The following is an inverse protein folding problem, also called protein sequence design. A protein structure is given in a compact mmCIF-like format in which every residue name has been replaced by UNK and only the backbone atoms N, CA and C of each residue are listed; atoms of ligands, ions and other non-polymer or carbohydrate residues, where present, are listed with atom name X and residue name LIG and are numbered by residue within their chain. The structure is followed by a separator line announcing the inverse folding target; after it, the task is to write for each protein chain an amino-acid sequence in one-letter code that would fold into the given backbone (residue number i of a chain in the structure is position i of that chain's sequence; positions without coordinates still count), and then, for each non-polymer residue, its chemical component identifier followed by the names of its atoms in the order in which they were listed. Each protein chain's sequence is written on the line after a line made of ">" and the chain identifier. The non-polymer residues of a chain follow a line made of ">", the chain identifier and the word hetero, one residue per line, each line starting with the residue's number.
data_IF_656847554884
#
_entry.id   IF_656847554884
#
_cell.length_a   1.000
_cell.length_b   1.000
_cell.length_c   1.000
_cell.angle_alpha   90.00
_cell.angle_beta   90.00
_cell.angle_gamma   90.00
#
_symmetry.space_group_name_H-M   'P 1'
#
loop_
_entity.id
_entity.type
_entity.pdbx_description
1 polymer ?
#
# COMPACT_ATOMS: atom_id res chain seq x y z
N UNK A 1 -8.92 35.57 -17.39
CA UNK A 1 -8.97 35.11 -16.02
C UNK A 1 -8.29 33.80 -15.79
N UNK A 2 -6.59 33.83 -15.96
CA UNK A 2 -6.17 32.60 -16.13
C UNK A 2 -5.68 32.23 -14.81
N UNK A 3 -6.93 31.18 -14.20
CA UNK A 3 -6.64 30.34 -13.53
C UNK A 3 -5.86 28.52 -14.11
N UNK A 4 -4.79 29.18 -14.93
CA UNK A 4 -4.10 27.66 -15.20
C UNK A 4 -3.25 27.45 -13.58
N UNK A 5 -4.11 26.29 -13.47
CA UNK A 5 -3.57 25.95 -11.86
C UNK A 5 -1.94 25.49 -12.41
N UNK A 6 -1.31 25.84 -11.74
CA UNK A 6 0.39 26.03 -11.26
C UNK A 6 0.43 24.50 -11.44
N UNK A 7 -0.58 23.65 -10.81
CA UNK A 7 -0.26 22.11 -10.23
C UNK A 7 -0.79 21.56 -11.62
N UNK A 8 -1.66 21.73 -12.45
CA UNK A 8 -2.02 20.67 -13.41
C UNK A 8 -0.18 21.13 -14.05
N UNK A 9 0.00 22.27 -14.59
CA UNK A 9 1.79 22.72 -15.19
C UNK A 9 2.90 22.00 -14.99
N UNK A 10 2.92 21.86 -13.30
CA UNK A 10 3.84 20.86 -12.71
C UNK A 10 3.72 19.56 -12.73
N UNK A 11 2.29 18.64 -13.05
CA UNK A 11 2.07 17.35 -13.44
C UNK A 11 2.83 17.06 -14.08
N UNK A 12 2.89 18.10 -15.50
CA UNK A 12 3.62 17.66 -16.76
C UNK A 12 4.96 17.65 -16.57
N UNK A 13 5.51 18.43 -15.46
CA UNK A 13 6.84 18.76 -15.23
C UNK A 13 7.44 17.58 -14.81
N UNK A 14 7.16 16.74 -14.24
CA UNK A 14 7.60 15.72 -13.07
C UNK A 14 6.82 14.20 -13.59
N UNK A 15 7.46 13.78 -14.86
CA UNK A 15 7.46 12.58 -16.04
C UNK A 15 7.38 11.53 -14.97
N UNK A 16 7.34 11.29 -13.99
CA UNK A 16 7.24 10.15 -13.05
C UNK A 16 6.12 9.60 -12.39
N UNK A 17 5.80 8.41 -13.02
CA UNK A 17 4.50 7.50 -12.40
C UNK A 17 4.83 6.92 -11.20
N UNK A 18 3.86 6.78 -10.28
CA UNK A 18 3.67 6.32 -8.91
C UNK A 18 3.64 4.60 -9.01
N UNK A 19 4.34 3.55 -8.64
CA UNK A 19 4.52 1.99 -8.42
C UNK A 19 2.87 1.84 -7.60
N UNK A 20 2.49 0.90 -8.63
CA UNK A 20 0.85 0.57 -7.41
C UNK A 20 1.38 -0.31 -6.60
N UNK A 21 0.17 -0.29 -5.30
CA UNK A 21 0.35 -0.83 -3.95
C UNK A 21 -1.16 -1.15 -4.79
N UNK A 22 -1.39 -2.30 -4.83
CA UNK A 22 -2.56 -3.12 -5.57
C UNK A 22 -2.71 -4.22 -4.74
N UNK A 23 -4.07 -3.97 -4.27
CA UNK A 23 -4.49 -4.51 -2.82
C UNK A 23 -5.51 -5.98 -3.58
N UNK A 24 -5.29 -7.36 -3.22
CA UNK A 24 -5.74 -8.48 -3.71
C UNK A 24 -6.31 -9.60 -3.49
N UNK A 25 -6.14 -9.34 -2.09
CA UNK A 25 -6.79 -10.25 -1.05
C UNK A 25 -7.14 -8.89 0.24
N UNK A 26 -8.29 -8.88 0.61
CA UNK A 26 -9.00 -8.25 1.86
C UNK A 26 -9.37 -9.01 2.77
N UNK A 27 -8.68 -8.21 4.14
CA UNK A 27 -8.84 -8.95 5.39
C UNK A 27 -9.18 -8.47 6.26
N UNK A 28 -9.04 -8.62 7.72
CA UNK A 28 -10.09 -7.77 8.93
C UNK A 28 -10.54 -6.89 8.88
N UNK A 29 -11.10 -5.92 8.88
CA UNK A 29 -12.12 -4.58 9.20
C UNK A 29 -13.10 -5.06 7.07
N UNK A 30 -12.32 -5.22 6.37
CA UNK A 30 -12.38 -4.74 4.62
C UNK A 30 -13.37 -6.33 4.32
N UNK A 31 -13.12 -7.62 5.16
CA UNK A 31 -13.85 -8.27 4.88
C UNK A 31 -14.21 -9.52 5.76
N UNK A 32 -15.13 -9.83 5.68
CA UNK A 32 -15.92 -10.78 6.55
C UNK A 32 -15.23 -12.32 6.48
N UNK A 33 -13.85 -12.45 7.14
CA UNK A 33 -13.65 -13.78 6.58
C UNK A 33 -12.40 -13.97 7.92
N UNK A 34 -11.51 -15.01 7.88
CA UNK A 34 -10.57 -15.61 9.25
C UNK A 34 -9.54 -14.21 9.17
N UNK A 35 -9.07 -13.78 8.34
CA UNK A 35 -7.63 -12.95 8.41
C UNK A 35 -7.55 -11.55 9.58
N UNK A 36 -6.62 -11.98 9.86
CA UNK A 36 -6.25 -10.44 10.74
C UNK A 36 -5.58 -9.24 10.44
N UNK A 37 -5.07 -9.48 8.73
CA UNK A 37 -4.49 -8.84 8.48
C UNK A 37 -5.24 -7.64 7.40
N UNK A 38 -5.17 -6.61 7.19
CA UNK A 38 -6.64 -5.92 6.42
C UNK A 38 -6.19 -5.84 4.79
N UNK A 39 -5.00 -6.08 4.83
CA UNK A 39 -5.18 -5.91 2.89
C UNK A 39 -3.66 -6.56 2.36
N UNK A 40 -3.68 -7.44 2.07
CA UNK A 40 -2.63 -8.28 1.18
C UNK A 40 -2.42 -7.60 -0.25
N UNK A 41 -1.29 -6.72 -0.49
CA UNK A 41 -1.29 -6.04 -1.65
C UNK A 41 0.03 -6.62 -2.57
N UNK A 42 0.01 -6.55 -3.66
CA UNK A 42 1.44 -6.37 -4.37
C UNK A 42 1.81 -5.10 -5.06
N UNK A 43 3.26 -5.04 -5.63
CA UNK A 43 3.91 -4.32 -6.16
C UNK A 43 4.83 -4.71 -7.17
N UNK A 44 4.51 -4.14 -8.56
CA UNK A 44 5.09 -4.61 -9.85
C UNK A 44 6.52 -4.16 -10.23
N UNK A 45 7.59 -4.53 -9.35
CA UNK A 45 8.53 -3.84 -9.24
C UNK A 45 9.56 -3.93 -10.26
N UNK A 46 9.17 -5.57 -11.67
CA UNK A 46 9.70 -5.25 -12.70
C UNK A 46 9.34 -4.11 -13.53
N UNK A 47 8.25 -3.12 -13.44
CA UNK A 47 7.75 -2.59 -14.58
C UNK A 47 8.46 -1.35 -15.35
N UNK A 48 8.47 -0.97 -16.31
CA UNK A 48 9.30 0.00 -16.78
C UNK A 48 8.10 1.13 -17.21
N UNK A 49 6.77 0.89 -17.33
CA UNK A 49 5.52 1.59 -17.38
C UNK A 49 4.98 1.81 -16.40
N UNK A 50 3.84 2.28 -16.71
CA UNK A 50 2.68 2.02 -15.61
C UNK A 50 1.70 0.94 -16.18
N UNK A 51 1.51 0.99 -17.52
CA UNK A 51 0.35 0.63 -18.37
C UNK A 51 0.98 -0.93 -18.07
N UNK A 52 2.45 -1.52 -18.16
CA UNK A 52 3.16 -2.95 -17.80
C UNK A 52 3.00 -3.19 -16.58
N UNK A 53 3.03 -2.06 -15.56
CA UNK A 53 2.58 -2.73 -13.78
C UNK A 53 1.33 -3.23 -13.90
N UNK A 54 0.37 -2.59 -14.57
CA UNK A 54 -0.94 -3.11 -14.66
C UNK A 54 -1.41 -4.23 -14.87
N UNK A 55 -0.53 -4.38 -16.84
CA UNK A 55 -0.66 -5.69 -17.09
C UNK A 55 -0.06 -6.82 -16.15
N UNK A 56 0.98 -6.51 -15.51
CA UNK A 56 2.20 -7.37 -14.45
C UNK A 56 0.69 -7.74 -13.43
N UNK A 57 -0.02 -6.91 -13.02
CA UNK A 57 -1.02 -7.04 -11.58
C UNK A 57 -2.23 -7.99 -12.42
N UNK A 58 -2.69 -7.32 -13.50
CA UNK A 58 -3.61 -8.32 -13.85
C UNK A 58 -3.58 -9.61 -14.41
N UNK A 59 -2.49 -10.06 -14.58
CA UNK A 59 -1.65 -11.28 -14.78
C UNK A 59 -1.98 -12.37 -13.34
N UNK A 60 -1.38 -11.42 -12.28
CA UNK A 60 -1.25 -12.27 -11.03
C UNK A 60 -2.50 -12.07 -10.12
N UNK A 61 -3.54 -11.31 -10.25
CA UNK A 61 -4.79 -11.13 -10.35
C UNK A 61 -5.74 -12.50 -10.68
N UNK A 62 -5.50 -12.57 -11.84
CA UNK A 62 -6.53 -13.59 -12.47
C UNK A 62 -6.07 -14.93 -12.35
N UNK A 63 -4.49 -15.06 -12.10
CA UNK A 63 -4.13 -16.77 -11.86
C UNK A 63 -4.11 -16.49 -9.93
N UNK A 64 -4.32 -15.46 -9.30
CA UNK A 64 -4.65 -16.24 -7.78
C UNK A 64 -6.52 -16.23 -8.11
N UNK A 65 -7.31 -15.84 -8.90
CA UNK A 65 -8.74 -15.87 -9.08
C UNK A 65 -9.23 -17.46 -8.88
N UNK A 66 -8.26 -18.41 -10.18
CA UNK A 66 -7.77 -19.19 -10.56
C UNK A 66 -7.53 -20.32 -9.21
N UNK A 67 -6.53 -19.90 -8.83
CA UNK A 67 -6.13 -20.95 -7.52
C UNK A 67 -6.98 -20.89 -6.33
N UNK A 68 -7.68 -19.52 -5.99
CA UNK A 68 -8.96 -19.76 -5.16
C UNK A 68 -10.27 -20.21 -5.80
N UNK A 69 -10.69 -20.20 -6.48
CA UNK A 69 -11.80 -21.05 -7.15
C UNK A 69 -11.23 -22.32 -7.60
N UNK A 70 -9.71 -23.09 -7.98
CA UNK A 70 -9.54 -24.44 -7.67
C UNK A 70 -9.29 -24.87 -6.16
N UNK A 71 -9.88 -24.25 -5.40
CA UNK A 71 -9.66 -24.55 -3.64
C UNK A 71 -11.27 -24.87 -3.57
N UNK A 72 -12.25 -24.15 -4.64
CA UNK A 72 -13.53 -24.35 -3.93
C UNK A 72 -13.91 -23.09 -3.11
N UNK A 73 -13.36 -22.38 -3.27
CA UNK A 73 -13.52 -20.63 -2.52
C UNK A 73 -13.97 -19.85 -3.36
N UNK A 74 -14.54 -18.47 -2.63
CA UNK A 74 -15.20 -17.73 -3.24
C UNK A 74 -14.19 -16.87 -4.00
N UNK A 75 -14.72 -16.00 -5.13
CA UNK A 75 -14.09 -14.78 -5.44
C UNK A 75 -14.66 -13.79 -5.54
N UNK A 76 -15.25 -13.83 -4.51
CA UNK A 76 -16.14 -12.37 -3.76
C UNK A 76 -14.98 -11.32 -3.56
N UNK A 77 -15.35 -10.22 -3.90
CA UNK A 77 -14.41 -9.13 -3.17
C UNK A 77 -15.23 -8.47 -2.19
N UNK A 78 -14.17 -7.91 -1.73
CA UNK A 78 -14.40 -7.14 -0.19
C UNK A 78 -14.33 -5.22 -1.11
N UNK A 79 -14.02 -4.52 0.07
CA UNK A 79 -14.67 -2.96 0.23
C UNK A 79 -13.27 -2.43 -1.04
N UNK A 80 -12.37 -2.98 -1.17
CA UNK A 80 -11.78 -2.28 -2.11
C UNK A 80 -11.35 -3.13 -3.44
N UNK A 81 -11.74 -3.88 -4.00
CA UNK A 81 -11.55 -4.92 -4.75
C UNK A 81 -11.05 -6.16 -4.95
N UNK A 82 -10.13 -6.13 -3.90
CA UNK A 82 -9.49 -7.18 -3.50
C UNK A 82 -10.19 -8.42 -2.98
N UNK A 83 -10.00 -9.68 -3.16
CA UNK A 83 -10.80 -11.11 -2.91
C UNK A 83 -10.68 -11.25 -1.74
N UNK A 84 -12.48 -11.58 -0.93
CA UNK A 84 -12.38 -11.95 0.17
C UNK A 84 -13.01 -13.56 0.25
N UNK A 85 -12.06 -14.21 0.30
CA UNK A 85 -12.00 -15.64 0.15
C UNK A 85 -12.33 -15.88 1.69
N UNK A 86 -13.26 -17.33 2.09
CA UNK A 86 -13.27 -17.60 3.68
C UNK A 86 -11.86 -18.68 3.63
N UNK A 87 -10.74 -17.76 4.05
CA UNK A 87 -9.86 -18.44 4.52
C UNK A 87 -9.17 -18.27 6.17
N UNK A 88 -8.52 -18.74 6.90
CA UNK A 88 -8.55 -18.85 8.42
C UNK A 88 -7.03 -18.26 8.60
N UNK A 89 -6.47 -18.26 7.74
CA UNK A 89 -4.84 -17.58 8.33
C UNK A 89 -4.07 -16.82 7.32
N UNK A 90 -3.24 -15.39 7.79
CA UNK A 90 -2.59 -15.03 6.93
C UNK A 90 -1.44 -15.16 6.00
N UNK A 91 -1.25 -16.51 6.58
CA UNK A 91 -0.24 -17.51 5.80
C UNK A 91 -1.01 -18.19 4.50
N UNK A 92 -2.15 -18.75 4.57
CA UNK A 92 -2.84 -19.22 3.69
C UNK A 92 -2.94 -18.48 2.50
N UNK A 93 -3.67 -16.57 2.82
CA UNK A 93 -3.18 -15.58 2.17
C UNK A 93 -1.97 -15.55 1.38
N UNK A 94 -0.75 -15.80 2.01
CA UNK A 94 0.23 -14.89 1.35
C UNK A 94 1.18 -16.66 0.93
N UNK A 95 0.66 -17.66 1.03
CA UNK A 95 0.84 -18.55 0.00
C UNK A 95 0.59 -18.93 -1.17
N UNK A 96 -0.86 -18.38 -1.32
CA UNK A 96 -1.53 -18.22 -2.58
C UNK A 96 -1.58 -17.34 -3.20
N UNK A 97 -0.79 -15.96 -3.12
CA UNK A 97 -0.25 -14.95 -3.19
C UNK A 97 1.09 -15.27 -4.37
N UNK A 98 2.08 -15.88 -3.37
CA UNK A 98 3.32 -16.60 -3.66
C UNK A 98 3.10 -17.43 -4.97
N UNK A 99 1.91 -18.52 -4.63
CA UNK A 99 1.62 -19.53 -5.83
C UNK A 99 1.32 -18.59 -7.47
N UNK A 100 0.29 -17.48 -6.94
CA UNK A 100 -0.40 -16.82 -8.32
C UNK A 100 0.90 -15.99 -8.56
N UNK A 101 1.95 -15.53 -7.90
CA UNK A 101 3.43 -14.29 -9.11
C UNK A 101 3.93 -15.77 -9.52
N UNK A 102 4.00 -16.72 -8.95
CA UNK A 102 5.15 -17.90 -9.91
C UNK A 102 4.20 -18.77 -11.04
N UNK A 103 2.79 -18.85 -10.87
CA UNK A 103 2.38 -18.84 -11.71
C UNK A 103 2.19 -18.38 -13.44
N UNK A 104 2.27 -16.86 -13.04
CA UNK A 104 2.15 -15.87 -13.60
C UNK A 104 3.55 -15.32 -14.12
N UNK A 105 4.70 -16.51 -14.01
CA UNK A 105 5.82 -16.38 -14.51
C UNK A 105 6.99 -14.92 -13.81
N UNK A 106 6.95 -14.58 -12.71
CA UNK A 106 6.82 -13.81 -12.30
C UNK A 106 7.58 -14.44 -11.41
N UNK A 107 9.08 -13.67 -10.58
CA UNK A 107 9.82 -13.84 -8.99
C UNK A 107 9.50 -12.84 -8.49
N UNK A 108 8.81 -13.63 -6.79
CA UNK A 108 7.96 -12.81 -6.00
C UNK A 108 9.63 -12.52 -5.11
N UNK A 109 9.68 -10.96 -4.61
CA UNK A 109 10.42 -10.36 -4.01
C UNK A 109 11.18 -9.15 -5.05
N UNK A 110 11.71 -10.21 -6.41
CA UNK A 110 12.19 -9.81 -7.26
C UNK A 110 11.32 -8.81 -8.60
N UNK A 111 10.50 -9.55 -9.13
CA UNK A 111 10.11 -8.84 -10.19
C UNK A 111 8.35 -8.31 -9.84
N UNK A 112 7.69 -8.90 -8.65
CA UNK A 112 6.39 -8.80 -8.21
C UNK A 112 7.13 -8.68 -6.91
N UNK A 113 6.56 -7.65 -5.62
CA UNK A 113 6.98 -8.09 -4.13
C UNK A 113 5.16 -7.84 -3.38
N UNK A 114 5.31 -8.44 -2.64
CA UNK A 114 4.00 -8.00 -1.65
C UNK A 114 4.51 -7.24 -0.25
N UNK A 115 3.35 -6.46 -0.33
CA UNK A 115 2.98 -5.29 0.45
C UNK A 115 1.92 -5.71 1.72
N UNK A 116 1.98 -5.61 2.71
CA UNK A 116 0.68 -5.50 3.58
C UNK A 116 0.27 -4.24 4.36
N UNK A 117 -0.87 -4.35 4.67
CA UNK A 117 -1.45 -2.98 5.58
C UNK A 117 -1.91 -3.96 6.54
N UNK A 118 -1.63 -3.72 8.01
CA UNK A 118 -1.65 -4.59 8.71
C UNK A 118 -3.28 -4.16 9.51
N UNK A 119 -3.22 -2.75 9.72
CA UNK A 119 -4.37 -2.00 10.26
C UNK A 119 -4.57 -2.17 12.23
N UNK A 120 -2.96 -2.25 12.88
CA UNK A 120 -3.29 -2.70 14.20
C UNK A 120 -3.72 -2.29 15.06
N UNK A 121 -3.66 -1.21 15.25
CA UNK A 121 -5.27 -0.43 15.83
C UNK A 121 -6.42 -1.33 16.15
N UNK A 122 -7.02 -2.20 15.40
CA UNK A 122 -7.76 -2.91 15.42
C UNK A 122 -7.31 -4.20 15.92
N UNK A 123 -6.05 -4.39 15.85
CA UNK A 123 -5.55 -5.71 16.55
C UNK A 123 -4.87 -4.98 18.01
N UNK A 124 -4.49 -4.95 18.56
CA UNK A 124 -4.18 -3.68 19.80
C UNK A 124 -5.52 -4.16 21.12
N UNK A 125 -4.51 -4.60 21.99
CA UNK A 125 -5.50 -4.15 23.46
C UNK A 125 -4.27 -4.64 24.26
N UNK A 126 -4.45 -4.08 25.46
CA UNK A 126 -3.61 -3.98 27.24
C UNK A 126 -1.98 -4.32 26.59
N UNK A 127 -1.49 -3.29 25.43
CA UNK A 127 0.12 -3.28 25.21
C UNK A 127 0.31 -4.64 24.70
N UNK A 128 -0.68 -5.38 23.90
CA UNK A 128 -0.31 -6.66 23.26
C UNK A 128 -1.02 -6.61 21.67
N UNK A 129 -1.36 -7.44 20.88
CA UNK A 129 -1.38 -7.52 19.39
C UNK A 129 -1.73 -8.73 19.11
N UNK A 130 -2.41 -9.04 18.27
CA UNK A 130 -3.53 -10.30 17.80
C UNK A 130 -3.26 -10.49 16.18
N UNK A 131 -1.71 -10.39 15.47
CA UNK A 131 -1.75 -10.53 14.43
C UNK A 131 -1.85 -11.72 13.86
N UNK A 132 -1.67 -12.78 14.11
CA UNK A 132 -1.77 -13.98 13.37
C UNK A 132 -2.97 -14.68 14.07
N UNK A 133 -3.38 -14.52 15.29
CA UNK A 133 -4.45 -15.41 15.57
C UNK A 133 -5.34 -14.26 16.79
N UNK A 134 -6.41 -14.91 16.93
CA UNK A 134 -7.00 -14.37 18.26
C UNK A 134 -6.31 -14.42 19.58
N UNK A 135 -5.29 -14.66 20.31
CA UNK A 135 -4.34 -14.99 20.84
C UNK A 135 -3.43 -13.36 20.79
N UNK A 136 -3.65 -13.07 21.87
CA UNK A 136 -2.45 -11.68 22.34
C UNK A 136 -0.97 -11.76 22.31
N UNK A 137 0.16 -11.20 21.72
CA UNK A 137 1.43 -11.47 21.90
C UNK A 137 1.96 -9.80 22.30
N UNK A 138 2.84 -10.05 23.14
CA UNK A 138 3.85 -9.15 23.23
C UNK A 138 3.87 -8.60 22.26
N UNK A 139 4.91 -7.22 21.98
CA UNK A 139 5.20 -6.05 21.01
C UNK A 139 6.96 -6.89 20.79
N UNK A 140 7.62 -7.70 21.05
CA UNK A 140 8.28 -8.03 21.00
C UNK A 140 8.45 -9.42 20.37
N UNK A 141 7.48 -10.37 20.29
CA UNK A 141 7.35 -11.35 20.17
C UNK A 141 6.48 -10.77 18.53
N UNK A 142 5.52 -10.04 18.41
CA UNK A 142 4.94 -9.58 17.35
C UNK A 142 6.18 -9.15 16.32
N UNK A 143 7.37 -8.20 16.68
CA UNK A 143 8.34 -8.33 15.41
C UNK A 143 9.21 -9.21 15.45
N UNK A 144 9.33 -10.49 15.90
CA UNK A 144 9.99 -11.56 15.60
C UNK A 144 8.76 -12.49 14.56
N UNK A 145 7.27 -12.12 14.99
CA UNK A 145 6.53 -12.86 13.74
C UNK A 145 6.78 -11.62 12.39
N UNK A 146 6.48 -10.53 12.40
CA UNK A 146 7.26 -9.82 11.23
C UNK A 146 8.78 -10.41 10.50
N UNK A 147 9.36 -10.62 11.57
CA UNK A 147 10.99 -11.24 11.49
C UNK A 147 10.11 -12.31 9.89
N UNK A 148 9.62 -13.23 10.57
CA UNK A 148 9.69 -14.59 10.29
C UNK A 148 8.90 -14.63 8.85
N UNK A 149 7.85 -13.61 8.91
CA UNK A 149 6.99 -13.59 7.36
C UNK A 149 7.32 -12.79 6.63
N UNK A 150 8.15 -11.73 7.03
CA UNK A 150 9.34 -11.04 5.94
C UNK A 150 10.26 -11.69 5.17
N UNK A 151 10.90 -12.56 6.03
CA UNK A 151 11.41 -13.43 5.59
C UNK A 151 11.55 -14.92 4.35
N UNK A 152 9.88 -15.16 4.94
CA UNK A 152 9.39 -16.41 4.18
C UNK A 152 8.82 -15.93 2.97
N UNK A 153 8.11 -14.72 2.74
CA UNK A 153 7.53 -14.33 2.24
C UNK A 153 8.04 -13.32 1.00
N UNK A 154 9.11 -12.67 1.68
CA UNK A 154 9.95 -11.45 1.22
C UNK A 154 8.94 -10.40 1.08
N UNK A 155 8.38 -9.90 2.08
CA UNK A 155 7.81 -8.82 2.09
C UNK A 155 8.63 -7.32 1.74
N UNK A 156 8.13 -6.65 1.22
CA UNK A 156 8.66 -5.82 1.21
C UNK A 156 8.47 -4.33 1.70
N UNK A 157 6.88 -4.23 2.14
CA UNK A 157 6.24 -2.72 2.54
C UNK A 157 5.11 -3.46 3.60
N UNK A 158 5.53 -2.85 4.90
CA UNK A 158 4.39 -3.01 6.07
C UNK A 158 3.35 -2.06 6.63
N UNK A 159 2.60 -1.55 6.29
CA UNK A 159 1.73 -0.64 6.71
C UNK A 159 1.21 -0.57 8.32
N UNK A 160 1.32 0.12 8.86
CA UNK A 160 0.39 -0.09 10.36
C UNK A 160 0.36 -1.02 11.04
N UNK A 161 2.16 -1.56 11.48
CA UNK A 161 2.56 -2.84 12.25
C UNK A 161 2.14 -2.58 13.61
N UNK A 162 1.72 -1.47 14.13
CA UNK A 162 1.16 -1.07 15.68
C UNK A 162 0.65 -0.26 15.46
N UNK A 163 0.51 -0.02 16.88
CA UNK A 163 -0.76 1.23 17.22
C UNK A 163 -0.38 2.28 16.84
N UNK A 164 -1.02 3.20 16.46
CA UNK A 164 -1.03 4.62 16.12
C UNK A 164 -0.67 5.88 17.61
N UNK A 165 -0.52 5.02 18.62
CA UNK A 165 0.42 5.57 19.56
C UNK A 165 1.48 4.91 20.55
N UNK A 166 1.58 3.82 20.01
CA UNK A 166 2.40 2.70 20.43
C UNK A 166 3.68 2.92 19.94
N UNK A 167 4.58 4.43 19.89
CA UNK A 167 6.02 4.75 19.48
C UNK A 167 6.75 4.05 19.65
N UNK A 168 6.99 3.56 20.73
CA UNK A 168 8.27 2.58 21.13
C UNK A 168 8.32 1.16 20.34
N UNK A 169 7.03 0.55 20.23
CA UNK A 169 7.09 -0.66 19.10
C UNK A 169 7.49 -0.34 17.93
N UNK A 170 6.98 0.87 17.37
CA UNK A 170 7.31 1.55 15.95
C UNK A 170 8.98 1.43 15.60
N UNK A 171 9.59 2.18 16.76
CA UNK A 171 10.90 2.24 16.80
C UNK A 171 11.97 1.36 17.16
N UNK A 172 10.99 0.06 17.82
CA UNK A 172 11.93 -1.15 17.95
C UNK A 172 11.37 -2.09 16.59
N UNK A 173 10.85 -2.33 15.90
CA UNK A 173 10.67 -2.56 14.78
C UNK A 173 11.48 -2.08 13.84
N UNK A 174 11.26 -0.82 13.06
CA UNK A 174 12.61 0.06 12.67
C UNK A 174 13.60 -0.30 12.83
N UNK A 175 14.28 -0.41 14.55
CA UNK A 175 15.70 -1.10 14.62
C UNK A 175 15.97 -2.35 14.33
N UNK A 176 14.66 -2.93 14.39
CA UNK A 176 15.13 -4.95 14.49
C UNK A 176 15.11 -5.48 12.42
N UNK A 177 13.88 -4.30 11.83
CA UNK A 177 14.24 -4.86 10.57
C UNK A 177 14.70 -4.03 9.41
N UNK A 178 15.49 -4.06 8.24
CA UNK A 178 16.21 -4.18 7.46
C UNK A 178 16.12 -3.80 6.07
N UNK A 179 16.07 -2.95 5.15
CA UNK A 179 15.32 -3.09 3.83
C UNK A 179 13.83 -3.59 3.34
N UNK A 180 12.59 -3.08 4.37
CA UNK A 180 11.73 -3.06 4.42
C UNK A 180 10.87 -1.75 4.54
N UNK A 181 10.56 -1.19 3.66
CA UNK A 181 9.24 0.01 3.79
C UNK A 181 8.64 -0.16 4.95
N UNK A 182 8.23 0.38 5.95
CA UNK A 182 7.39 0.94 6.98
C UNK A 182 6.70 1.86 6.58
N UNK A 183 5.28 1.66 6.96
CA UNK A 183 4.36 3.20 6.41
C UNK A 183 3.70 3.42 7.54
N UNK A 184 3.39 4.42 8.08
CA UNK A 184 2.58 5.09 9.02
C UNK A 184 1.61 5.45 8.01
N UNK A 185 0.12 5.25 8.12
CA UNK A 185 -1.28 5.61 8.14
C UNK A 185 -1.48 6.00 9.44
N UNK A 186 -1.87 5.06 10.26
CA UNK A 186 -2.74 6.06 11.30
C UNK A 186 -2.13 6.78 11.91
N UNK A 187 -0.25 5.87 11.84
CA UNK A 187 0.28 6.83 12.97
C UNK A 187 0.37 8.04 12.69
N UNK A 188 0.52 8.38 11.44
CA UNK A 188 0.60 10.23 11.27
C UNK A 188 -0.64 10.84 10.38
N UNK A 189 -2.01 10.29 9.86
CA UNK A 189 -3.22 10.85 9.44
C UNK A 189 -2.79 11.82 9.07
N UNK A 190 -2.06 11.48 7.91
CA UNK A 190 -1.36 12.91 6.86
C UNK A 190 -1.32 14.39 7.46
N UNK A 191 -1.33 14.30 9.24
CA UNK A 191 -0.29 15.38 10.08
C UNK A 191 0.72 15.54 10.11
N UNK A 192 1.42 16.85 9.91
CA UNK A 192 2.95 17.48 9.71
C UNK A 192 3.66 17.50 11.17
N UNK A 193 2.36 17.79 12.56
CA UNK A 193 3.45 17.36 13.59
C UNK A 193 3.31 15.84 13.93
N UNK A 194 2.86 15.07 13.90
CA UNK A 194 3.01 13.88 14.06
C UNK A 194 3.97 13.15 13.11
N UNK A 195 4.25 13.44 12.01
CA UNK A 195 5.30 12.93 11.15
C UNK A 195 6.53 13.60 11.46
N UNK A 196 6.16 14.94 11.98
CA UNK A 196 7.79 15.09 12.83
C UNK A 196 8.24 14.57 14.09
N UNK A 197 7.29 13.98 14.81
CA UNK A 197 7.39 13.22 15.54
C UNK A 197 8.05 12.03 15.15
N UNK A 198 7.07 10.87 14.30
CA UNK A 198 8.13 9.91 13.36
C UNK A 198 9.08 9.57 13.36
N UNK A 199 9.96 11.37 12.42
CA UNK A 199 10.74 11.04 12.27
C UNK A 199 12.16 11.29 13.49
N UNK A 200 11.79 12.26 14.90
CA UNK A 200 12.16 12.42 15.86
C UNK A 200 12.52 10.63 16.01
N UNK A 201 11.32 10.09 16.40
CA UNK A 201 11.39 8.51 17.06
C UNK A 201 11.85 7.80 16.26
N UNK A 202 12.29 7.61 14.63
CA UNK A 202 12.88 6.71 13.98
C UNK A 202 11.70 5.90 13.81
N UNK A 203 10.58 6.00 14.09
CA UNK A 203 9.01 4.80 13.89
C UNK A 203 9.30 4.42 12.48
N UNK A 204 9.60 4.72 10.94
CA UNK A 204 9.03 4.48 9.84
C UNK A 204 10.09 5.06 8.97
N UNK A 205 10.10 5.05 7.54
CA UNK A 205 10.79 5.03 6.44
C UNK A 205 9.64 5.80 5.78
N UNK A 206 8.37 5.92 5.76
CA UNK A 206 7.82 6.23 4.49
C UNK A 206 6.39 6.60 5.55
N UNK A 207 5.12 7.39 4.47
CA UNK A 207 3.91 7.46 4.84
C UNK A 207 2.64 7.62 4.06
N UNK A 208 1.46 7.45 4.71
CA UNK A 208 0.21 6.90 3.42
C UNK A 208 -0.24 8.22 3.64
N UNK A 209 -0.26 9.15 2.56
CA UNK A 209 -1.19 10.44 2.35
C UNK A 209 -2.50 9.99 1.92
N UNK A 210 -3.07 11.20 2.84
CA UNK A 210 -4.97 10.61 2.60
C UNK A 210 -5.24 12.53 2.63
N UNK A 211 -6.03 13.07 1.61
CA UNK A 211 -6.30 14.37 1.37
C UNK A 211 -7.23 14.80 2.50
N UNK A 212 -8.28 14.01 2.86
CA UNK A 212 -9.26 14.18 3.39
C UNK A 212 -8.95 14.33 5.40
N UNK A 213 -7.80 13.07 5.52
CA UNK A 213 -7.34 13.62 6.95
C UNK A 213 -6.45 14.36 7.17
N UNK A 214 -6.48 15.32 6.74
CA UNK A 214 -5.65 16.76 7.21
C UNK A 214 -6.87 18.19 6.40
N UNK A 215 -7.69 17.53 4.97
CA UNK A 215 -8.67 18.92 4.57
C UNK A 215 -8.75 19.50 3.50
N UNK A 216 -7.17 20.05 3.64
CA UNK A 216 -6.90 20.52 2.80
C UNK A 216 -5.89 20.21 1.73
N UNK A 217 -6.25 20.45 0.08
CA UNK A 217 -4.67 20.16 -0.51
C UNK A 217 -3.52 21.06 -0.30
N UNK A 218 -3.55 22.37 0.08
CA UNK A 218 -2.42 22.76 0.86
C UNK A 218 -1.46 22.07 1.83
N UNK A 219 -2.39 21.95 3.07
CA UNK A 219 -1.59 21.23 3.98
C UNK A 219 -0.52 19.73 3.47
N UNK A 220 -1.78 19.05 2.61
CA UNK A 220 -1.47 17.75 2.10
C UNK A 220 0.04 17.92 1.37
N UNK A 221 0.20 18.77 0.64
CA UNK A 221 1.17 19.36 -0.21
C UNK A 221 2.46 19.90 0.95
N UNK A 222 2.24 20.04 2.02
CA UNK A 222 3.21 20.78 3.13
C UNK A 222 3.71 19.84 3.55
N UNK A 223 3.00 18.44 3.97
CA UNK A 223 3.16 17.16 4.59
C UNK A 223 4.25 16.07 3.36
N UNK A 224 3.85 15.91 2.40
CA UNK A 224 4.30 15.72 0.93
C UNK A 224 5.64 16.14 1.58
N UNK A 225 5.93 17.70 1.04
CA UNK A 225 7.11 18.36 0.79
C UNK A 225 8.43 17.76 2.36
N UNK A 226 7.42 17.91 3.23
CA UNK A 226 8.44 17.30 4.68
C UNK A 226 8.92 16.11 4.83
N UNK A 227 7.96 15.19 4.29
CA UNK A 227 7.97 13.76 3.73
C UNK A 227 9.62 13.49 3.05
N UNK A 228 9.33 14.49 1.80
CA UNK A 228 10.52 13.91 0.59
C UNK A 228 11.76 14.76 1.13
N UNK A 229 11.64 15.70 1.96
CA UNK A 229 12.94 15.95 2.42
C UNK A 229 13.22 15.96 3.40
N UNK A 230 12.92 14.81 4.25
CA UNK A 230 13.47 13.56 5.68
C UNK A 230 14.00 12.66 5.02
N UNK A 231 13.56 12.17 3.61
CA UNK A 231 13.85 10.87 2.54
C UNK A 231 12.75 9.65 2.70
N UNK A 232 11.76 9.80 3.52
CA UNK A 232 10.67 9.00 3.65
C UNK A 232 9.67 8.91 1.92
N UNK A 233 9.68 7.82 1.82
CA UNK A 233 8.61 7.39 0.78
C UNK A 233 7.36 8.31 0.92
N UNK A 234 6.59 8.77 -0.26
CA UNK A 234 5.18 8.93 -0.44
C UNK A 234 4.64 8.09 -0.85
N UNK A 235 3.17 7.55 -0.09
CA UNK A 235 2.05 6.81 -1.00
C UNK A 235 0.76 7.64 -0.85
N UNK A 236 0.24 7.95 -2.24
CA UNK A 236 -1.06 8.71 -2.31
C UNK A 236 -1.89 7.89 -1.69
N UNK A 237 -3.34 7.98 -1.24
CA UNK A 237 -4.17 6.70 -0.88
C UNK A 237 -5.36 6.91 -1.02
N UNK A 238 -6.22 6.39 -1.78
CA UNK A 238 -7.87 6.11 -1.04
C UNK A 238 -8.18 6.16 -0.15
N UNK A 239 -9.77 5.51 -0.01
CA UNK A 239 -9.99 5.52 1.30
C UNK A 239 -11.05 4.88 0.77
N UNK A 240 -11.58 3.71 1.77
CA UNK A 240 -12.14 2.54 1.81
C UNK A 240 -13.69 3.05 1.22
N UNK A 241 -14.14 3.92 1.42
CA UNK A 241 -15.60 4.62 0.81
C UNK A 241 -15.30 5.92 0.09
N UNK A 242 -14.66 5.24 -1.21
CA UNK A 242 -13.97 6.26 -1.96
C UNK A 242 -14.76 6.63 -3.30
N UNK A 243 -14.84 7.55 -4.18
CA UNK A 243 -15.49 7.67 -4.89
C UNK A 243 -14.65 7.78 -6.60
N UNK A 244 -15.28 7.63 -7.66
CA UNK A 244 -14.85 7.97 -9.00
C UNK A 244 -13.74 9.06 -9.32
N UNK A 245 -13.80 9.67 -8.31
CA UNK A 245 -12.96 11.22 -8.81
C UNK A 245 -11.37 10.55 -8.77
N UNK A 246 -10.41 11.71 -9.62
CA UNK A 246 -9.62 10.91 -10.07
C UNK A 246 -8.40 11.65 -9.86
N UNK A 247 -8.57 12.79 -8.76
CA UNK A 247 -7.71 14.03 -8.52
C UNK A 247 -6.65 13.01 -7.78
N UNK A 248 -6.06 11.97 -6.72
CA UNK A 248 -5.29 11.59 -6.43
C UNK A 248 -4.66 10.47 -7.35
N UNK A 249 -4.81 10.22 -8.44
CA UNK A 249 -3.68 9.98 -9.62
C UNK A 249 -3.05 11.31 -9.67
N UNK A 250 -3.71 12.33 -10.65
CA UNK A 250 -2.41 13.53 -10.68
C UNK A 250 -1.97 14.34 -9.61
N UNK A 251 -2.51 14.40 -7.98
CA UNK A 251 -1.72 14.57 -7.37
C UNK A 251 -0.32 13.80 -7.11
N UNK A 252 -0.56 12.50 -7.01
CA UNK A 252 0.89 11.45 -6.94
C UNK A 252 1.60 11.67 -8.48
N UNK A 253 1.31 12.05 -9.56
CA UNK A 253 2.13 12.66 -9.86
C UNK A 253 2.99 13.92 -10.25
N UNK A 254 1.85 14.65 -9.74
CA UNK A 254 2.28 16.05 -9.77
C UNK A 254 3.30 16.57 -8.19
N UNK A 255 3.09 15.54 -7.62
CA UNK A 255 3.87 15.50 -6.23
C UNK A 255 5.44 14.65 -6.28
N UNK A 256 5.05 13.93 -7.54
CA UNK A 256 6.61 13.18 -7.81
C UNK A 256 6.30 11.94 -6.50
N UNK A 257 5.27 11.35 -6.09
CA UNK A 257 5.16 10.42 -5.22
C UNK A 257 5.46 9.01 -5.64
N UNK A 258 6.08 8.42 -4.67
CA UNK A 258 6.65 7.14 -5.28
C UNK A 258 5.85 6.00 -5.46
N UNK A 259 4.80 6.08 -5.04
CA UNK A 259 3.88 4.57 -5.13
C UNK A 259 2.13 5.60 -5.01
N UNK A 260 0.89 4.59 -5.20
CA UNK A 260 -0.45 4.79 -5.24
C UNK A 260 -0.27 3.69 -4.31
N UNK A 261 -1.51 3.67 -3.49
CA UNK A 261 -2.81 2.84 -2.65
C UNK A 261 -4.14 3.36 -3.73
N UNK A 262 -4.83 2.12 -4.53
CA UNK A 262 -6.39 2.71 -4.29
C UNK A 262 -7.09 1.41 -5.08
N UNK A 263 -6.49 0.52 -4.02
CA UNK A 263 -7.42 -0.82 -4.29
C UNK A 263 -6.84 -1.81 -5.11
N UNK A 264 -7.88 -2.36 -6.17
CA UNK A 264 -7.87 -3.86 -6.72
C UNK A 264 -8.23 -3.54 -8.21
N UNK A 265 -8.44 -3.88 -9.25
CA UNK A 265 -8.79 -4.00 -10.36
C UNK A 265 -10.34 -4.34 -10.29
N UNK A 266 -11.01 -4.41 -9.37
CA UNK A 266 -12.60 -4.15 -9.02
C UNK A 266 -13.32 -3.09 -8.99
N UNK A 267 -13.99 -3.17 -9.08
CA UNK A 267 -14.64 -1.81 -8.32
C UNK A 267 -14.50 -0.25 -9.13
N UNK A 268 -15.28 0.61 -9.79
CA UNK A 268 -15.18 1.37 -10.46
C UNK A 268 -14.72 2.73 -9.89
N UNK A 269 -14.63 2.74 -8.46
CA UNK A 269 -14.43 4.02 -7.76
C UNK A 269 -12.36 3.48 -7.54
N UNK A 270 -12.13 2.45 -7.71
CA UNK A 270 -10.73 2.00 -8.28
C UNK A 270 -10.15 2.47 -9.51
N UNK A 271 -10.65 1.70 -10.12
CA UNK A 271 -10.43 1.66 -11.89
C UNK A 271 -10.33 2.99 -12.28
N UNK A 272 -10.99 3.45 -11.88
CA UNK A 272 -10.79 5.57 -12.45
C UNK A 272 -9.60 5.94 -12.38
N UNK A 273 -8.78 5.72 -11.00
CA UNK A 273 -7.45 6.35 -10.75
C UNK A 273 -6.72 5.70 -11.84
N UNK A 274 -6.25 4.31 -11.32
CA UNK A 274 -5.45 3.77 -12.78
C UNK A 274 -5.55 3.63 -13.57
N UNK A 275 -7.10 4.23 -14.26
CA UNK A 275 -7.41 4.39 -15.82
C UNK A 275 -6.75 6.54 -15.91
N UNK A 276 -6.64 6.75 -15.59
CA UNK A 276 -6.12 8.56 -15.21
C UNK A 276 -4.51 8.11 -15.06
N UNK A 277 -4.01 7.21 -14.26
CA UNK A 277 -2.34 7.04 -14.08
C UNK A 277 -2.35 6.70 -16.03
N UNK A 278 -2.71 5.83 -16.83
CA UNK A 278 -2.68 5.59 -18.22
C UNK A 278 -2.49 6.32 -18.69
N UNK A 279 -3.79 7.27 -19.07
CA UNK A 279 -3.98 8.72 -19.88
C UNK A 279 -2.61 9.46 -19.72
N UNK A 280 -2.44 9.66 -17.95
CA UNK A 280 -1.44 10.56 -18.21
C UNK A 280 0.07 10.33 -18.68
N UNK A 281 0.04 8.87 -18.42
CA UNK A 281 1.60 8.38 -18.92
C UNK A 281 1.47 8.20 -20.98
N UNK A 282 0.39 8.15 -21.16
CA UNK A 282 0.24 8.27 -22.78
C UNK A 282 0.29 9.66 -22.94
N UNK A 283 -0.50 10.94 -22.24
CA UNK A 283 0.28 12.29 -22.62
C UNK A 283 1.53 12.35 -22.39
N UNK A 284 2.07 11.63 -21.64
CA UNK A 284 3.57 11.71 -21.02
C UNK A 284 4.75 11.68 -22.41
N UNK A 285 4.14 10.30 -23.11
CA UNK A 285 4.93 9.60 -23.90
C UNK A 285 6.07 8.99 -23.59
N UNK A 286 6.39 9.65 -24.47
CA UNK A 286 8.21 8.79 -24.44
C UNK A 286 8.81 9.62 -23.05
N UNK A 287 8.60 10.78 -22.38
CA UNK A 287 8.94 11.39 -21.63
C UNK A 287 8.48 10.31 -19.97
N UNK A 288 7.73 9.78 -20.55
CA UNK A 288 6.74 8.85 -19.09
C UNK A 288 8.03 7.83 -18.69
N UNK A 289 7.97 8.03 -17.32
CA UNK A 289 8.67 6.59 -16.43
C UNK A 289 8.29 6.53 -15.04
N UNK A 290 8.56 4.56 -14.67
CA UNK A 290 8.43 4.79 -13.56
C UNK A 290 9.41 5.24 -12.48
N UNK A 291 8.71 5.77 -11.01
CA UNK A 291 9.17 6.63 -10.02
C UNK A 291 10.57 5.33 -9.46
N UNK A 292 11.00 5.77 -8.48
CA UNK A 292 12.22 4.83 -7.81
C UNK A 292 11.25 4.20 -6.84
N UNK A 293 11.35 2.99 -6.59
CA UNK A 293 11.06 2.12 -5.31
C UNK A 293 11.98 2.39 -4.48
N UNK A 294 13.63 2.23 -4.36
CA UNK A 294 14.63 2.07 -3.48
C UNK A 294 14.99 3.29 -2.82
#
# INVERSE_FOLDING_TARGET
>A
TRTDSSAASDVYKRQQLPYPLMNIINGGAHANNGLRIQEFMIRPDRAKSFSEAMRICFVVIKNLSKLIKDKGLSTSVGDEGGFAPMISSNNQALDLIVSAIKKSGFVNGKDVSICLDVAANELYKKNKYSIHSKSYISVDKSIKEYQKIIKKYKIKSIEDPFAENDWLAWNKLMKSIKKVQIVGDDLYVTNLERLKKGFLNISSNSILIKLNQIGTVSETLDVIKFAQTIGYKTIISHRSGDSEDTFIADLAVGTNSNQIKTGSLARSERVAKYNQLIRIEEELGKKARMNKIN
#
